data_IF_731859964992
#
_entry.id   IF_731859964992
#
_cell.length_a   1.000
_cell.length_b   1.000
_cell.length_c   1.000
_cell.angle_alpha   90.00
_cell.angle_beta   90.00
_cell.angle_gamma   90.00
#
_symmetry.space_group_name_H-M   'P 1'
#
loop_
_entity.id
_entity.type
_entity.pdbx_description
1 polymer ?
#
# COMPACT_ATOMS: atom_id res chain seq x y z
N UNK A 1 10.57 9.28 20.77
CA UNK A 1 9.61 8.71 19.97
C UNK A 1 9.79 6.63 20.43
N UNK A 2 8.42 6.39 20.52
CA UNK A 2 8.39 4.73 20.67
C UNK A 2 9.09 4.12 19.47
N UNK A 3 9.59 3.40 19.21
CA UNK A 3 10.01 2.37 18.06
C UNK A 3 9.06 0.82 18.47
N UNK A 4 9.02 0.34 17.79
CA UNK A 4 8.18 -1.08 17.25
C UNK A 4 8.79 -2.37 16.58
N UNK A 5 8.81 -3.33 16.94
CA UNK A 5 9.42 -4.44 15.85
C UNK A 5 8.65 -5.71 16.24
N UNK A 6 7.91 -5.34 15.03
CA UNK A 6 6.17 -6.62 14.86
C UNK A 6 6.65 -7.79 13.93
N UNK A 7 6.93 -9.09 14.18
CA UNK A 7 6.96 -9.91 13.54
C UNK A 7 5.47 -10.74 13.32
N UNK A 8 5.00 -11.24 11.80
CA UNK A 8 3.62 -12.29 12.41
C UNK A 8 3.91 -12.90 10.88
N UNK A 9 3.09 -13.97 11.01
CA UNK A 9 3.08 -14.71 9.79
C UNK A 9 2.29 -14.15 8.68
N UNK A 10 1.23 -13.97 8.40
CA UNK A 10 0.09 -12.96 7.57
C UNK A 10 0.16 -11.67 7.77
N UNK A 11 -0.46 -11.40 6.41
CA UNK A 11 -0.65 -9.59 6.35
C UNK A 11 -1.60 -9.25 7.14
N UNK A 12 -2.63 -9.89 7.38
CA UNK A 12 -4.15 -9.12 8.30
C UNK A 12 -3.45 -9.45 10.02
N UNK A 13 -2.64 -10.27 10.37
CA UNK A 13 -2.19 -10.67 11.67
C UNK A 13 -1.22 -9.63 11.94
N UNK A 14 -0.35 -9.52 10.99
CA UNK A 14 0.79 -8.16 11.26
C UNK A 14 -0.16 -7.00 11.40
N UNK A 15 -1.04 -6.26 10.67
CA UNK A 15 -1.81 -5.18 10.46
C UNK A 15 -2.41 -5.12 11.58
N UNK A 16 -3.24 -6.09 12.20
CA UNK A 16 -4.35 -6.14 13.54
C UNK A 16 -2.75 -5.41 14.86
N UNK A 17 -2.27 -6.26 14.89
CA UNK A 17 -0.61 -6.24 15.85
C UNK A 17 0.01 -4.98 15.82
N UNK A 18 0.01 -4.51 14.33
CA UNK A 18 0.60 -3.08 14.42
C UNK A 18 -0.04 -2.57 15.00
N UNK A 19 -1.65 -2.00 14.65
CA UNK A 19 -2.41 -1.30 14.94
C UNK A 19 -2.91 -0.95 16.20
N UNK A 20 -2.98 -2.25 16.54
CA UNK A 20 -3.23 -2.59 18.43
C UNK A 20 -1.89 -2.07 19.34
N UNK A 21 -1.03 -2.69 19.18
CA UNK A 21 0.53 -2.10 19.70
C UNK A 21 0.61 -0.65 19.75
N UNK A 22 0.75 0.44 18.35
CA UNK A 22 0.41 1.44 17.90
C UNK A 22 -0.84 2.30 18.98
N UNK A 23 -2.11 1.80 19.34
CA UNK A 23 -2.88 2.19 20.19
C UNK A 23 -2.29 1.83 21.35
N UNK A 24 -1.53 0.79 22.28
CA UNK A 24 -1.50 0.86 23.45
C UNK A 24 -0.25 1.71 24.03
N UNK A 25 1.08 1.44 22.99
CA UNK A 25 2.64 1.91 23.27
C UNK A 25 2.50 3.21 22.81
N UNK A 26 1.75 3.96 21.94
CA UNK A 26 2.08 4.73 21.03
C UNK A 26 2.82 6.14 21.97
N UNK A 27 3.47 6.52 21.54
CA UNK A 27 3.80 8.18 22.04
C UNK A 27 2.49 9.42 21.39
N UNK A 28 1.74 9.85 22.58
CA UNK A 28 1.35 10.81 22.52
C UNK A 28 2.00 12.03 21.73
N UNK A 29 1.32 12.90 20.87
CA UNK A 29 1.75 14.25 20.09
C UNK A 29 0.61 14.84 19.57
N UNK A 30 1.13 16.16 19.36
CA UNK A 30 0.47 17.12 18.13
C UNK A 30 0.73 16.80 16.49
N UNK A 31 -0.88 17.24 15.71
CA UNK A 31 -0.13 17.30 14.78
C UNK A 31 -0.77 18.45 14.19
N UNK A 32 -0.21 19.13 13.17
CA UNK A 32 -0.51 20.08 12.59
C UNK A 32 -2.28 19.68 11.95
N UNK A 33 -2.62 18.71 11.90
CA UNK A 33 -3.83 18.49 11.29
C UNK A 33 -4.81 18.30 12.43
N UNK A 34 -4.62 18.89 13.67
CA UNK A 34 -5.41 19.28 14.72
C UNK A 34 -6.06 19.64 14.87
N UNK A 35 -7.79 19.55 14.89
CA UNK A 35 -8.38 20.91 15.46
C UNK A 35 -8.58 20.92 17.09
N UNK A 36 -8.82 22.44 17.31
CA UNK A 36 -8.99 22.77 19.00
C UNK A 36 -9.94 21.33 19.57
N UNK A 37 -9.63 20.78 20.57
CA UNK A 37 -10.53 19.84 20.94
C UNK A 37 -9.66 18.53 20.80
N UNK A 38 -9.49 18.31 19.49
CA UNK A 38 -9.10 16.65 18.84
C UNK A 38 -8.02 16.55 20.27
N UNK A 39 -8.24 15.18 20.56
CA UNK A 39 -7.33 13.86 21.35
C UNK A 39 -5.84 13.93 20.26
N UNK A 40 -4.28 14.25 21.83
CA UNK A 40 -3.61 13.98 20.89
C UNK A 40 -3.34 12.69 20.13
N UNK A 41 -2.97 12.61 18.91
CA UNK A 41 -2.21 11.37 18.20
C UNK A 41 -1.52 10.42 18.78
N UNK A 42 -1.78 9.33 18.75
CA UNK A 42 -0.79 8.10 19.20
C UNK A 42 0.05 7.14 17.69
N UNK A 43 1.79 7.73 18.03
CA UNK A 43 2.37 7.31 17.18
C UNK A 43 3.83 6.16 17.75
N UNK A 44 4.24 5.30 16.70
CA UNK A 44 5.34 4.97 16.76
C UNK A 44 6.38 4.94 15.51
N UNK A 45 7.79 4.75 15.83
CA UNK A 45 8.63 4.18 14.37
C UNK A 45 8.11 2.20 14.10
N UNK A 46 7.07 2.20 13.77
CA UNK A 46 7.10 0.85 13.01
C UNK A 46 8.04 -0.11 11.94
N UNK A 47 8.67 -1.58 12.37
CA UNK A 47 8.92 -2.05 11.59
C UNK A 47 8.15 -3.63 11.95
N UNK A 48 7.46 -4.01 10.41
CA UNK A 48 6.18 -4.92 10.55
C UNK A 48 6.76 -5.69 9.89
N UNK A 49 7.31 -6.87 10.17
CA UNK A 49 7.76 -7.81 9.34
C UNK A 49 6.98 -8.96 8.98
N UNK A 50 6.19 -9.15 7.92
CA UNK A 50 5.12 -10.84 7.29
C UNK A 50 6.04 -11.54 6.85
N UNK A 51 6.03 -12.85 6.88
CA UNK A 51 7.05 -14.14 6.70
C UNK A 51 6.25 -14.55 5.58
N UNK A 52 4.82 -14.55 5.32
CA UNK A 52 4.08 -15.05 4.21
C UNK A 52 2.65 -14.34 4.04
N UNK A 53 3.10 -13.13 3.28
CA UNK A 53 2.41 -12.11 2.61
C UNK A 53 1.32 -12.10 1.77
N UNK A 54 1.55 -13.54 0.99
CA UNK A 54 -0.12 -14.26 0.04
C UNK A 54 -0.51 -15.33 1.02
N UNK A 55 -0.33 -15.83 2.47
CA UNK A 55 -0.82 -16.37 2.86
C UNK A 55 -2.06 -16.51 3.50
N UNK A 56 -3.42 -17.31 2.97
CA UNK A 56 -4.53 -17.01 3.37
C UNK A 56 -4.76 -17.45 5.14
N UNK A 57 -6.18 -16.45 5.55
CA UNK A 57 -7.05 -15.27 5.06
C UNK A 57 -6.21 -14.53 4.99
N UNK A 58 -6.20 -13.46 3.78
CA UNK A 58 -5.48 -12.43 3.57
C UNK A 58 -6.21 -11.28 4.05
N UNK A 59 -7.53 -11.08 3.96
CA UNK A 59 -7.67 -9.80 4.07
C UNK A 59 -8.39 -9.45 5.75
N UNK A 60 -8.11 -8.43 6.32
CA UNK A 60 -8.43 -7.98 7.90
C UNK A 60 -9.86 -7.45 7.44
N UNK A 61 -11.20 -8.08 8.21
CA UNK A 61 -12.44 -7.62 8.31
C UNK A 61 -12.90 -6.33 8.64
N UNK A 62 -12.61 -5.62 9.82
CA UNK A 62 -12.26 -4.47 10.24
C UNK A 62 -11.08 -3.36 9.42
N UNK A 63 -10.40 -3.64 8.88
CA UNK A 63 -10.01 -2.60 7.67
C UNK A 63 -10.77 -1.64 7.19
N UNK A 64 -10.82 -0.07 7.32
CA UNK A 64 -11.84 0.88 6.99
C UNK A 64 -11.58 1.21 5.38
N UNK A 65 -12.72 0.14 4.92
CA UNK A 65 -13.18 0.25 3.40
C UNK A 65 -14.24 -0.45 3.06
N UNK A 66 -14.39 -0.83 1.59
CA UNK A 66 -15.02 -1.98 0.84
C UNK A 66 -13.64 -2.78 0.28
N UNK A 67 -14.60 -3.80 0.17
CA UNK A 67 -13.14 -5.02 -0.41
C UNK A 67 -13.21 -4.66 -2.13
N UNK A 68 -14.25 -3.88 -2.48
CA UNK A 68 -14.45 -3.22 -4.11
C UNK A 68 -13.77 -2.39 -4.04
N UNK A 69 -13.57 -1.27 -2.90
CA UNK A 69 -12.48 -0.14 -3.01
C UNK A 69 -10.83 -0.80 -2.64
N UNK A 70 -10.75 -1.86 -2.02
CA UNK A 70 -9.64 -2.76 -2.23
C UNK A 70 -9.23 -2.68 -3.44
N UNK A 71 -9.66 -3.36 -4.41
CA UNK A 71 -9.20 -3.49 -5.74
C UNK A 71 -9.41 -2.61 -6.26
N UNK A 72 -9.92 -1.53 -6.30
CA UNK A 72 -9.92 0.06 -7.06
C UNK A 72 -8.54 0.49 -6.59
N UNK A 73 -8.08 0.76 -5.17
CA UNK A 73 -6.58 1.55 -4.53
C UNK A 73 -5.70 0.08 -5.35
N UNK A 74 -5.78 -1.24 -5.11
CA UNK A 74 -4.26 -2.20 -5.85
C UNK A 74 -4.34 -1.57 -7.28
N UNK A 75 -5.72 -1.43 -7.97
CA UNK A 75 -5.22 -0.93 -9.60
C UNK A 75 -4.66 0.26 -9.49
N UNK A 76 -4.70 1.40 -8.68
CA UNK A 76 -4.38 2.51 -8.78
C UNK A 76 -2.74 2.21 -8.45
N UNK A 77 -2.64 1.81 -7.36
CA UNK A 77 -1.15 1.34 -7.20
C UNK A 77 -0.50 0.94 -8.09
N UNK A 78 -0.86 -0.17 -8.39
CA UNK A 78 0.09 -1.27 -9.70
C UNK A 78 0.03 -0.65 -11.11
N UNK A 79 -1.42 0.17 -11.63
CA UNK A 79 -1.72 0.53 -13.22
C UNK A 79 -2.16 2.10 -12.81
N UNK A 80 -1.85 2.74 -12.06
CA UNK A 80 -2.07 3.76 -12.36
C UNK A 80 -3.35 4.06 -12.83
N UNK A 81 -4.57 3.99 -12.83
CA UNK A 81 -5.93 3.68 -13.46
C UNK A 81 -6.47 5.10 -13.37
N UNK A 82 -5.95 6.01 -12.10
CA UNK A 82 -6.33 6.99 -11.63
C UNK A 82 -5.04 8.18 -11.88
N UNK A 83 -3.94 7.80 -12.55
CA UNK A 83 -3.03 9.18 -12.76
C UNK A 83 -2.99 10.12 -13.70
N UNK A 84 -4.19 10.19 -14.22
CA UNK A 84 -5.03 11.03 -15.31
C UNK A 84 -5.77 12.41 -14.08
N UNK A 85 -6.11 11.79 -12.72
CA UNK A 85 -6.38 12.80 -11.90
C UNK A 85 -5.30 13.59 -11.20
N UNK A 86 -4.24 13.53 -11.55
CA UNK A 86 -3.16 14.53 -10.86
C UNK A 86 -3.22 15.50 -11.69
N UNK A 87 -3.40 16.65 -10.95
CA UNK A 87 -3.82 18.11 -11.20
C UNK A 87 -4.31 19.09 -10.19
N UNK A 88 -2.80 19.19 -9.35
CA UNK A 88 -1.84 20.26 -8.30
C UNK A 88 -3.08 21.41 -8.58
N UNK A 89 -2.57 21.79 -9.92
CA UNK A 89 -2.96 23.58 -10.17
C UNK A 89 -4.42 23.93 -10.18
N UNK A 90 -5.46 22.58 -10.05
CA UNK A 90 -6.88 22.76 -9.65
C UNK A 90 -7.34 22.30 -7.98
N UNK A 91 -6.18 22.18 -7.33
CA UNK A 91 -6.40 21.78 -5.98
C UNK A 91 -6.63 20.37 -6.30
N UNK A 92 -6.55 19.82 -6.99
CA UNK A 92 -6.70 17.71 -6.78
C UNK A 92 -5.48 17.18 -6.38
N UNK A 93 -5.22 16.07 -6.56
CA UNK A 93 -4.15 14.87 -6.37
C UNK A 93 -2.72 15.72 -7.10
N UNK A 94 -1.68 15.66 -5.84
CA UNK A 94 -0.49 16.20 -6.27
C UNK A 94 0.00 15.21 -7.27
N UNK A 95 0.28 13.78 -6.93
CA UNK A 95 0.86 12.66 -7.66
C UNK A 95 -0.21 11.17 -6.69
N UNK A 96 0.28 10.09 -7.44
CA UNK A 96 -0.06 9.16 -7.81
C UNK A 96 0.95 8.38 -6.83
N UNK A 97 1.07 7.08 -5.95
CA UNK A 97 2.34 6.06 -5.64
C UNK A 97 2.46 5.18 -7.41
N UNK A 98 1.79 5.47 -8.05
CA UNK A 98 2.45 4.59 -9.56
C UNK A 98 2.59 5.55 -10.30
N UNK A 99 2.35 7.02 -10.53
CA UNK A 99 3.64 8.12 -11.70
C UNK A 99 4.82 8.09 -10.70
N UNK A 100 4.72 8.23 -9.34
CA UNK A 100 6.30 8.06 -8.47
C UNK A 100 6.88 6.45 -8.88
N UNK A 101 6.30 5.82 -9.18
CA UNK A 101 7.05 4.13 -9.32
C UNK A 101 7.25 4.19 -11.13
N UNK A 102 6.18 4.10 -11.57
CA UNK A 102 6.47 3.78 -13.31
C UNK A 102 6.72 4.76 -14.05
N UNK A 103 6.55 5.93 -13.64
CA UNK A 103 6.42 7.20 -14.59
C UNK A 103 7.28 8.52 -14.14
N UNK A 104 8.89 7.98 -12.71
CA UNK A 104 9.28 9.08 -12.02
C UNK A 104 10.10 9.94 -12.68
N UNK A 105 9.03 11.34 -12.59
CA UNK A 105 9.75 12.49 -13.77
C UNK A 105 11.05 13.17 -13.38
N UNK A 106 11.51 13.44 -13.97
CA UNK A 106 12.89 14.51 -13.66
C UNK A 106 13.26 15.90 -14.17
N UNK A 107 13.23 16.74 -13.44
CA UNK A 107 13.21 17.97 -14.28
C UNK A 107 14.66 17.90 -15.50
N UNK A 108 14.68 17.96 -16.78
CA UNK A 108 15.48 17.98 -17.80
C UNK A 108 15.72 16.53 -18.47
N UNK A 109 15.15 15.70 -17.70
CA UNK A 109 14.66 14.26 -18.45
C UNK A 109 14.04 14.34 -19.80
N UNK A 110 13.76 13.84 -21.24
CA UNK A 110 13.10 13.77 -22.14
C UNK A 110 12.18 13.17 -21.66
N UNK A 111 12.54 11.91 -20.76
CA UNK A 111 11.37 10.97 -20.39
C UNK A 111 11.35 10.38 -19.06
N UNK A 112 10.38 9.85 -18.61
CA UNK A 112 10.19 9.76 -17.41
C UNK A 112 10.85 8.11 -16.92
N UNK A 113 11.01 7.83 -15.79
CA UNK A 113 12.17 6.78 -15.12
C UNK A 113 11.44 5.82 -15.01
N UNK A 114 10.61 4.54 -15.36
CA UNK A 114 10.34 3.12 -14.89
C UNK A 114 11.01 2.58 -14.26
N UNK A 115 11.06 2.91 -12.90
CA UNK A 115 12.13 2.50 -11.74
C UNK A 115 11.91 0.73 -11.31
N UNK A 116 10.21 1.01 -11.53
CA UNK A 116 10.27 -0.90 -11.35
C UNK A 116 10.67 -2.03 -12.05
N UNK A 117 10.30 -1.35 -13.64
CA UNK A 117 11.17 -2.35 -15.11
C UNK A 117 12.69 -2.14 -14.88
N UNK A 118 13.16 -0.98 -13.59
CA UNK A 118 14.79 -1.07 -13.79
C UNK A 118 15.25 -2.39 -12.88
N UNK A 119 14.24 -2.33 -11.54
CA UNK A 119 14.68 -3.02 -10.14
C UNK A 119 14.09 -4.42 -11.20
N UNK A 120 13.56 -4.83 -11.89
CA UNK A 120 13.32 -5.96 -13.03
C UNK A 120 14.34 -6.39 -13.72
N UNK A 121 14.96 -5.57 -14.36
CA UNK A 121 15.91 -5.66 -15.62
C UNK A 121 17.36 -6.11 -14.40
N UNK A 122 17.55 -5.08 -13.51
CA UNK A 122 18.79 -5.40 -12.08
C UNK A 122 18.92 -7.00 -11.84
N UNK A 123 17.30 -7.56 -11.49
CA UNK A 123 17.18 -8.41 -10.63
C UNK A 123 17.37 -9.57 -11.46
N UNK A 124 16.81 -9.54 -12.71
CA UNK A 124 17.03 -10.78 -13.61
C UNK A 124 18.81 -11.39 -14.58
N UNK A 125 19.09 -9.68 -14.32
CA UNK A 125 20.70 -9.47 -14.37
C UNK A 125 21.65 -10.50 -13.09
N UNK A 126 21.22 -9.59 -12.18
CA UNK A 126 22.25 -10.14 -11.37
C UNK A 126 21.26 -10.34 -9.68
N UNK A 127 20.40 -11.60 -9.66
CA UNK A 127 20.01 -11.92 -8.41
C UNK A 127 20.17 -11.49 -7.09
N UNK A 128 21.40 -11.20 -7.23
CA UNK A 128 22.15 -11.05 -5.69
C UNK A 128 22.30 -9.69 -5.33
N UNK A 129 21.91 -8.66 -6.27
CA UNK A 129 21.91 -6.98 -6.10
C UNK A 129 21.43 -6.36 -5.06
N UNK A 130 22.05 -5.23 -5.01
CA UNK A 130 21.89 -4.89 -3.33
C UNK A 130 21.31 -3.94 -3.55
N UNK A 131 21.14 -3.29 -5.21
CA UNK A 131 20.77 -2.04 -5.62
C UNK A 131 19.27 -1.97 -5.95
N UNK A 132 18.62 -2.82 -6.30
CA UNK A 132 17.62 -3.07 -6.45
C UNK A 132 16.09 -1.95 -5.87
N UNK A 133 16.66 -0.82 -6.39
CA UNK A 133 15.30 -0.02 -5.72
C UNK A 133 14.44 0.94 -6.61
N UNK A 134 13.69 1.78 -5.99
CA UNK A 134 12.80 2.49 -6.36
C UNK A 134 12.31 3.36 -5.18
N UNK A 135 12.69 4.76 -5.29
CA UNK A 135 12.07 5.84 -4.50
C UNK A 135 11.23 6.81 -5.02
N UNK A 136 10.34 7.35 -4.28
CA UNK A 136 8.95 7.90 -4.61
C UNK A 136 9.00 9.91 -4.19
N UNK A 137 9.86 10.05 -3.29
CA UNK A 137 10.26 11.35 -2.94
C UNK A 137 11.28 11.84 -3.77
N UNK A 138 10.66 12.99 -4.39
CA UNK A 138 11.06 13.65 -5.25
C UNK A 138 11.58 15.68 -4.59
N UNK A 139 12.83 15.56 -4.61
CA UNK A 139 13.71 16.76 -3.65
C UNK A 139 12.68 18.06 -4.07
N UNK A 140 12.84 17.98 -5.52
CA UNK A 140 12.72 19.34 -6.24
C UNK A 140 11.16 19.70 -6.22
N UNK A 141 10.62 18.43 -6.03
CA UNK A 141 8.53 18.64 -5.75
C UNK A 141 8.25 18.49 -4.78
N UNK A 142 8.36 17.96 -3.50
CA UNK A 142 7.96 17.49 -2.56
C UNK A 142 8.62 18.06 -1.33
N UNK A 143 9.12 19.02 -1.63
CA UNK A 143 9.44 19.96 -0.19
C UNK A 143 8.50 21.37 -0.15
N UNK A 144 7.98 21.30 -1.58
CA UNK A 144 7.28 22.94 -1.65
C UNK A 144 5.41 22.16 -1.81
N UNK A 145 4.77 21.25 -1.45
CA UNK A 145 3.75 20.48 -1.48
C UNK A 145 2.84 20.40 -0.57
N UNK A 146 1.81 20.30 -0.33
CA UNK A 146 0.56 20.10 0.42
C UNK A 146 0.96 18.69 1.27
N UNK A 147 0.72 17.76 0.35
CA UNK A 147 0.61 16.12 0.50
C UNK A 147 1.45 15.66 0.32
N UNK A 148 2.74 15.49 0.50
CA UNK A 148 4.25 15.06 -0.07
C UNK A 148 4.22 13.58 -0.22
N UNK A 149 4.35 12.70 -1.15
CA UNK A 149 4.76 11.13 -0.99
C UNK A 149 4.65 10.60 0.21
N UNK A 150 4.00 9.55 1.02
CA UNK A 150 3.98 9.14 2.03
C UNK A 150 4.91 7.35 1.79
N UNK A 151 4.51 7.17 1.30
CA UNK A 151 5.75 5.99 0.78
C UNK A 151 7.00 7.00 -0.12
N UNK A 152 8.06 6.19 0.39
CA UNK A 152 9.44 6.90 0.05
C UNK A 152 10.25 5.85 -0.40
N UNK A 153 10.60 4.61 -0.32
CA UNK A 153 11.17 3.85 -1.11
C UNK A 153 10.76 2.15 -0.73
N UNK A 154 11.26 1.90 -1.88
CA UNK A 154 10.61 0.06 -2.12
C UNK A 154 12.37 -0.41 -2.45
N UNK A 155 12.88 -1.53 -1.84
CA UNK A 155 13.97 -1.88 -2.22
C UNK A 155 13.65 -3.87 -2.38
N UNK A 156 14.21 -4.31 -3.25
CA UNK A 156 13.92 -5.11 -3.68
C UNK A 156 15.41 -6.24 -3.43
N UNK A 157 15.38 -8.14 -3.24
CA UNK A 157 15.70 -8.92 -3.19
C UNK A 157 15.57 -10.28 -3.26
N UNK A 158 16.32 -10.66 -4.25
CA UNK A 158 16.27 -12.19 -4.56
C UNK A 158 17.43 -13.07 -3.69
N UNK A 159 16.54 -13.86 -2.92
CA UNK A 159 17.43 -14.75 -1.60
C UNK A 159 16.88 -16.00 -2.05
N UNK A 160 17.25 -17.05 -1.87
CA UNK A 160 16.84 -18.81 -2.06
C UNK A 160 15.58 -18.45 -2.82
N UNK A 161 15.83 -18.35 -4.22
CA UNK A 161 14.77 -18.09 -5.11
C UNK A 161 13.39 -17.38 -4.71
N UNK A 162 13.21 -16.46 -3.72
CA UNK A 162 12.16 -15.61 -3.28
C UNK A 162 12.28 -13.95 -3.38
N UNK A 163 11.41 -13.65 -4.22
CA UNK A 163 11.63 -12.02 -4.06
C UNK A 163 11.07 -11.67 -2.52
N UNK A 164 12.24 -10.83 -1.71
CA UNK A 164 11.42 -10.25 -0.60
C UNK A 164 11.55 -8.67 -1.26
N UNK A 165 10.46 -7.41 -0.19
CA UNK A 165 10.01 -6.45 -0.39
C UNK A 165 10.52 -5.53 1.27
N UNK A 166 11.13 -4.76 0.80
CA UNK A 166 11.09 -3.54 2.25
C UNK A 166 10.70 -2.42 1.75
N UNK A 167 9.62 -2.04 2.23
CA UNK A 167 9.41 -0.93 1.82
C UNK A 167 9.24 -0.01 3.21
N UNK A 168 9.86 1.93 2.93
CA UNK A 168 9.89 2.60 3.78
C UNK A 168 8.68 3.63 3.58
N UNK A 169 7.80 3.71 4.60
CA UNK A 169 6.84 5.22 4.69
C UNK A 169 7.45 6.36 5.14
N UNK A 170 7.10 7.55 5.48
CA UNK A 170 7.66 8.86 5.73
C UNK A 170 6.45 9.23 7.19
N UNK A 171 5.70 8.29 7.06
CA UNK A 171 4.03 8.86 7.12
C UNK A 171 3.04 7.65 6.64
N UNK A 172 2.36 6.98 7.96
CA UNK A 172 1.60 5.95 7.60
C UNK A 172 0.46 6.17 8.59
N UNK A 173 -1.14 6.51 8.04
CA UNK A 173 -2.37 6.33 8.65
C UNK A 173 -2.68 4.84 9.18
N UNK A 174 -1.92 4.29 10.54
CA UNK A 174 -1.97 2.78 10.97
C UNK A 174 -3.40 1.80 10.68
N UNK A 175 -5.06 3.00 10.94
CA UNK A 175 -6.09 2.27 10.86
C UNK A 175 -6.14 2.37 9.50
N UNK A 176 -6.47 3.88 9.02
CA UNK A 176 -7.11 4.01 8.04
C UNK A 176 -6.61 3.75 6.02
N UNK A 177 -5.25 3.88 6.43
CA UNK A 177 -4.49 3.66 5.23
C UNK A 177 -3.46 2.54 5.20
N UNK A 178 -2.74 2.06 6.61
CA UNK A 178 -1.99 1.25 6.30
C UNK A 178 -2.07 -0.30 5.51
N UNK A 179 -3.14 -0.44 5.89
CA UNK A 179 -3.87 -1.64 5.60
C UNK A 179 -3.99 -2.08 4.48
N UNK A 180 -4.52 -1.21 3.31
CA UNK A 180 -4.75 -1.24 2.06
C UNK A 180 -3.44 -0.90 1.07
N UNK A 181 -2.44 0.00 1.79
CA UNK A 181 -0.87 0.31 1.13
C UNK A 181 -0.02 -1.65 1.48
N UNK A 182 0.22 -1.63 2.38
CA UNK A 182 0.54 -3.38 2.62
C UNK A 182 -0.31 -4.21 1.87
N UNK A 183 -1.41 -4.25 1.36
CA UNK A 183 -2.16 -5.29 0.31
C UNK A 183 -1.41 -4.91 -1.07
N UNK A 184 -1.76 -3.70 -1.62
CA UNK A 184 -0.90 -3.25 -2.79
C UNK A 184 -0.01 -3.12 -3.08
N UNK A 185 1.28 -3.20 -1.77
CA UNK A 185 2.92 -3.45 -2.11
C UNK A 185 2.79 -4.89 -2.10
N UNK A 186 1.81 -5.49 -1.74
CA UNK A 186 2.31 -7.14 -1.54
C UNK A 186 1.97 -8.03 -2.95
N UNK A 187 0.86 -7.20 -3.58
CA UNK A 187 0.43 -7.40 -4.79
C UNK A 187 1.21 -7.24 -6.31
N UNK A 188 2.31 -5.64 -5.85
CA UNK A 188 3.18 -5.19 -6.20
C UNK A 188 4.59 -6.39 -6.53
N UNK A 189 4.75 -6.78 -5.39
CA UNK A 189 5.79 -8.00 -4.78
C UNK A 189 5.57 -8.99 -6.06
N UNK A 190 4.11 -9.47 -5.61
CA UNK A 190 3.79 -10.59 -6.61
C UNK A 190 4.09 -10.67 -7.86
N UNK A 191 3.45 -9.27 -8.59
CA UNK A 191 3.54 -9.13 -10.14
C UNK A 191 5.58 -9.12 -10.47
N UNK A 192 6.15 -8.21 -9.38
CA UNK A 192 7.74 -8.41 -9.85
C UNK A 192 8.31 -9.50 -10.01
N UNK A 193 7.70 -10.21 -8.41
CA UNK A 193 8.19 -12.14 -8.62
C UNK A 193 8.13 -13.13 -9.91
N UNK A 194 6.26 -13.07 -10.20
CA UNK A 194 6.11 -13.28 -11.29
C UNK A 194 7.07 -12.71 -12.33
N UNK A 195 7.34 -11.76 -12.77
CA UNK A 195 8.36 -11.33 -14.44
C UNK A 195 9.87 -11.83 -14.48
N UNK A 196 9.97 -11.95 -12.76
CA UNK A 196 11.34 -12.73 -12.54
C UNK A 196 11.52 -14.27 -12.67
N UNK A 197 10.37 -14.53 -12.13
CA UNK A 197 10.42 -16.16 -12.57
C UNK A 197 10.72 -16.86 -11.20
N UNK A 198 10.78 -16.38 -10.26
CA UNK A 198 10.57 -16.31 -8.93
C UNK A 198 9.30 -16.74 -7.25
N UNK A 199 9.61 -17.22 -6.39
CA UNK A 199 8.37 -17.23 -5.31
C UNK A 199 8.31 -16.03 -4.84
N UNK A 200 7.00 -15.45 -4.29
CA UNK A 200 7.29 -14.53 -3.20
C UNK A 200 7.84 -14.78 -2.03
N UNK A 201 8.88 -14.01 -1.41
CA UNK A 201 9.69 -13.73 -0.50
C UNK A 201 9.00 -12.67 0.71
N UNK A 202 9.70 -12.41 1.69
CA UNK A 202 9.16 -11.70 3.05
C UNK A 202 8.88 -10.29 2.44
N UNK A 203 7.71 -10.03 3.28
CA UNK A 203 7.22 -8.70 3.08
C UNK A 203 8.02 -7.61 4.18
N UNK A 204 8.45 -6.61 4.15
CA UNK A 204 8.94 -5.74 5.69
C UNK A 204 8.32 -4.26 5.58
N UNK A 205 7.09 -3.76 5.58
CA UNK A 205 6.95 -2.67 5.84
C UNK A 205 7.47 -1.66 7.22
N UNK A 206 8.43 -0.98 6.84
CA UNK A 206 9.18 0.21 7.86
C UNK A 206 8.34 1.40 7.59
N UNK A 207 7.93 2.31 8.80
CA UNK A 207 6.97 3.75 8.89
C UNK A 207 7.73 4.20 10.57
N UNK A 208 8.22 5.34 9.53
CA UNK A 208 8.92 6.64 10.33
C UNK A 208 7.95 6.74 11.48
N UNK A 209 7.22 7.17 10.90
CA UNK A 209 5.22 7.85 11.75
C UNK A 209 4.41 7.02 11.10
N UNK A 210 3.67 5.54 12.42
CA UNK A 210 2.94 4.96 11.86
C UNK A 210 1.90 5.30 13.19
N UNK A 211 0.45 5.85 12.56
CA UNK A 211 0.30 6.66 13.93
C UNK A 211 -1.91 6.78 14.03
N UNK A 212 -2.30 6.81 14.70
CA UNK A 212 -3.49 6.67 14.85
C UNK A 212 -4.16 8.47 15.21
N UNK A 213 -4.87 9.14 14.54
CA UNK A 213 -5.00 10.37 14.37
C UNK A 213 -6.35 10.51 15.81
N UNK A 214 -5.85 11.09 16.57
CA UNK A 214 -6.73 11.61 18.11
C UNK A 214 -8.41 12.33 17.47
N UNK A 215 -8.24 12.56 16.17
CA UNK A 215 -9.80 13.31 15.36
C UNK A 215 -10.39 11.98 15.17
N UNK A 216 -10.49 10.46 15.07
CA UNK A 216 -11.26 9.82 14.89
C UNK A 216 -11.55 8.81 15.65
N UNK A 217 -10.83 8.64 17.49
CA UNK A 217 -10.32 7.78 18.29
C UNK A 217 -11.95 7.09 18.37
N UNK A 218 -13.39 7.84 18.73
CA UNK A 218 -14.55 6.93 18.30
C UNK A 218 -15.19 6.26 17.61
N UNK A 219 -14.56 6.20 16.46
CA UNK A 219 -14.34 5.71 15.05
C UNK A 219 -13.40 4.61 15.35
N UNK A 220 -12.46 5.13 15.49
CA UNK A 220 -11.23 3.92 16.01
C UNK A 220 -11.94 2.61 17.48
N UNK A 221 -12.36 3.30 18.28
CA UNK A 221 -13.09 2.07 19.37
C UNK A 221 -14.48 1.09 18.43
N UNK A 222 -14.32 1.51 17.67
CA UNK A 222 -15.64 0.66 17.11
C UNK A 222 -14.48 -0.72 15.93
N UNK A 223 -13.30 -0.22 15.88
CA UNK A 223 -12.13 -1.51 15.79
C UNK A 223 -11.84 -2.33 16.64
N UNK A 224 -11.59 -1.52 17.62
CA UNK A 224 -10.98 -2.27 19.21
C UNK A 224 -12.20 -3.31 19.53
N UNK A 225 -13.47 -2.90 19.45
CA UNK A 225 -14.68 -3.50 19.90
C UNK A 225 -14.93 -5.17 18.98
N UNK A 226 -14.46 -4.99 17.80
CA UNK A 226 -14.63 -5.56 16.49
C UNK A 226 -13.49 -7.12 16.86
N UNK A 227 -12.14 -6.17 17.58
CA UNK A 227 -11.05 -7.24 17.46
C UNK A 227 -11.39 -8.19 18.71
N UNK A 228 -12.05 -7.74 19.60
CA UNK A 228 -12.26 -7.93 21.11
C UNK A 228 -13.56 -9.48 20.82
N UNK A 229 -14.53 -9.32 20.16
CA UNK A 229 -15.38 -9.86 19.86
C UNK A 229 -16.06 -10.47 18.65
N UNK A 230 -14.76 -10.57 17.98
CA UNK A 230 -14.95 -11.44 16.70
C UNK A 230 -13.78 -12.83 16.81
N UNK A 231 -14.20 -13.84 16.75
CA UNK A 231 -12.99 -15.08 16.93
C UNK A 231 -12.44 -15.47 14.95
N UNK A 232 -13.37 -15.21 14.46
CA UNK A 232 -13.14 -14.92 12.73
C UNK A 232 -13.41 -13.48 12.19
N UNK A 233 -11.64 -12.82 12.32
CA UNK A 233 -11.21 -11.70 11.82
C UNK A 233 -10.72 -11.43 10.27
N UNK A 234 -11.05 -12.39 9.36
CA UNK A 234 -10.44 -12.45 8.29
C UNK A 234 -11.36 -13.25 7.41
N UNK A 235 -11.16 -12.02 6.30
CA UNK A 235 -11.50 -12.66 4.86
C UNK A 235 -10.28 -13.55 4.17
N UNK A 236 -11.08 -14.32 3.11
CA UNK A 236 -10.33 -15.32 2.06
C UNK A 236 -10.24 -14.12 0.90
N UNK A 237 -8.90 -14.61 0.18
CA UNK A 237 -9.09 -13.62 -1.26
C UNK A 237 -10.21 -14.66 -1.96
N UNK A 238 -10.88 -15.64 -2.22
CA UNK A 238 -11.63 -16.55 -2.56
C UNK A 238 -12.76 -15.80 -2.14
N UNK A 239 -12.94 -15.58 -0.73
CA UNK A 239 -14.50 -14.87 -0.49
C UNK A 239 -14.70 -13.19 -0.83
N UNK A 240 -13.22 -12.45 -1.17
CA UNK A 240 -13.35 -11.07 -1.64
C UNK A 240 -14.08 -11.02 -3.10
N UNK A 241 -13.50 -12.14 -3.86
CA UNK A 241 -13.59 -11.72 -5.79
C UNK A 241 -14.60 -11.48 -6.16
N UNK A 242 -16.07 -11.77 -5.43
CA UNK A 242 -17.28 -11.26 -6.12
C UNK A 242 -16.71 -9.30 -5.89
N UNK A 243 -16.73 -9.05 -4.42
CA UNK A 243 -16.35 -7.30 -4.57
C UNK A 243 -15.12 -7.22 -4.90
N UNK A 244 -13.98 -7.43 -5.78
CA UNK A 244 -13.34 -7.46 -6.56
C UNK A 244 -13.64 -7.43 -7.72
N UNK A 245 -14.85 -8.26 -8.27
CA UNK A 245 -15.17 -8.11 -10.00
C UNK A 245 -16.00 -6.74 -9.45
N UNK A 246 -16.77 -6.49 -8.76
CA UNK A 246 -17.59 -4.99 -8.24
C UNK A 246 -16.93 -3.46 -8.33
N UNK A 247 -15.78 -3.97 -8.19
CA UNK A 247 -14.75 -2.64 -7.85
C UNK A 247 -13.84 -2.58 -9.44
N UNK A 248 -13.89 -3.45 -10.12
CA UNK A 248 -13.34 -3.54 -11.56
C UNK A 248 -14.58 -2.95 -12.50
N UNK A 249 -16.18 -3.39 -12.55
CA UNK A 249 -16.91 -2.95 -12.75
C UNK A 249 -17.08 -1.28 -12.48
N UNK A 250 -16.66 -0.82 -11.17
CA UNK A 250 -17.30 0.44 -10.91
C UNK A 250 -15.90 1.81 -11.47
N UNK A 251 -14.67 0.88 -11.83
CA UNK A 251 -13.78 1.82 -12.69
C UNK A 251 -14.39 1.67 -14.06
N UNK A 252 -14.62 0.86 -14.28
CA UNK A 252 -15.35 0.66 -16.03
C UNK A 252 -16.58 1.36 -16.73
N UNK A 253 -16.79 1.78 -15.11
CA UNK A 253 -18.63 2.75 -15.38
C UNK A 253 -18.03 4.37 -15.53
N UNK A 254 -16.74 4.76 -14.87
CA UNK A 254 -15.81 5.84 -14.90
C UNK A 254 -15.96 6.21 -16.68
N UNK A 255 -16.17 7.51 -16.24
CA UNK A 255 -16.29 8.09 -18.11
C UNK A 255 -15.43 8.42 -18.53
N UNK A 256 -14.17 8.79 -17.94
CA UNK A 256 -12.98 9.57 -17.34
C UNK A 256 -11.82 8.63 -17.62
N UNK A 257 -11.86 7.31 -17.54
CA UNK A 257 -10.75 6.33 -17.45
C UNK A 257 -10.54 6.26 -18.65
N UNK A 258 -8.81 6.45 -18.81
CA UNK A 258 -8.80 6.50 -20.17
C UNK A 258 -8.93 4.91 -20.91
N UNK A 259 -8.28 5.06 -22.03
CA UNK A 259 -8.60 3.48 -22.93
C UNK A 259 -7.62 2.83 -22.79
N UNK A 260 -6.15 3.49 -22.43
CA UNK A 260 -5.30 2.12 -21.84
C UNK A 260 -5.51 1.59 -20.72
N UNK A 261 -5.89 2.59 -20.23
CA UNK A 261 -6.27 1.93 -18.14
C UNK A 261 -7.68 1.18 -18.03
N UNK A 262 -8.42 0.87 -19.06
CA UNK A 262 -9.27 0.61 -19.28
C UNK A 262 -9.33 -0.72 -19.88
N UNK A 263 -8.39 -0.62 -21.12
CA UNK A 263 -7.99 -2.00 -21.46
C UNK A 263 -7.33 -3.36 -20.28
N UNK A 264 -6.79 -2.70 -19.51
CA UNK A 264 -6.03 -3.12 -18.09
C UNK A 264 -7.11 -3.80 -17.58
N UNK A 265 -8.24 -2.76 -16.89
CA UNK A 265 -9.55 -3.09 -16.13
C UNK A 265 -9.88 -4.32 -16.51
N UNK A 266 -10.24 -4.28 -18.32
CA UNK A 266 -11.18 -5.63 -18.68
C UNK A 266 -10.68 -6.66 -18.99
N UNK A 267 -9.02 -6.43 -18.70
CA UNK A 267 -8.22 -7.82 -18.58
C UNK A 267 -8.87 -8.39 -17.18
N UNK A 268 -8.39 -7.81 -16.17
CA UNK A 268 -8.74 -7.81 -14.56
C UNK A 268 -9.81 -8.71 -14.66
N UNK A 269 -11.04 -7.56 -14.91
CA UNK A 269 -12.34 -8.19 -14.78
C UNK A 269 -12.31 -9.62 -15.10
N UNK A 270 -12.05 -9.89 -16.86
CA UNK A 270 -11.99 -11.50 -17.59
C UNK A 270 -11.10 -12.37 -16.22
N UNK A 271 -10.01 -11.75 -15.79
CA UNK A 271 -9.37 -12.55 -14.81
C UNK A 271 -10.14 -13.27 -13.89
N UNK A 272 -11.01 -12.19 -12.88
CA UNK A 272 -11.74 -12.33 -11.99
C UNK A 272 -13.12 -12.91 -12.31
N UNK A 273 -13.52 -12.81 -13.17
CA UNK A 273 -14.47 -13.89 -13.83
C UNK A 273 -14.14 -15.15 -13.96
N UNK A 274 -12.86 -15.58 -14.44
CA UNK A 274 -12.78 -16.83 -14.31
C UNK A 274 -12.21 -17.89 -13.37
N UNK A 275 -11.87 -16.98 -12.31
CA UNK A 275 -11.75 -17.82 -10.95
C UNK A 275 -13.25 -17.66 -10.16
N UNK A 276 -14.19 -17.12 -10.38
CA UNK A 276 -15.44 -17.13 -9.99
C UNK A 276 -16.37 -18.53 -10.51
N UNK A 277 -15.71 -19.22 -11.74
CA UNK A 277 -16.26 -20.16 -12.46
C UNK A 277 -16.08 -21.30 -12.15
#
# INVERSE_FOLDING_TARGET
>A
MQTLYIKERSLPTAWERAVLETWNAGARFRTEYDKPGDPESRDVCAMIHVTEPLSEPRIHKAFPGGLDDLEIYRAEVLHGVHDHWIAPEEGKWEYTYHERLFEYRVPGLPQPIDQIEAVIAKLAEAPHSRRAQAVTWQAWNDTGIHDPACLQRMWFRVEQGRLNLVVHMRSNDAFKAAFMNMFAFTELQRTVAARLGVDVGDYVHGADSFHIYGSYFGEFEGFLRSVESRPDRYFTTEFALPMFLDGAERLLAERDLPPAKRAIVEARKTELQKLLA
#
